data_IF_986894881202
#
_entry.id   IF_986894881202
#
_cell.length_a   1.000
_cell.length_b   1.000
_cell.length_c   1.000
_cell.angle_alpha   90.00
_cell.angle_beta   90.00
_cell.angle_gamma   90.00
#
_symmetry.space_group_name_H-M   'P 1'
#
loop_
_entity.id
_entity.type
_entity.pdbx_description
1 polymer ?
#
# COMPACT_ATOMS: atom_id res chain seq x y z
N UNK A 1 26.20 -30.96 -60.26
CA UNK A 1 25.45 -31.55 -59.18
C UNK A 1 25.89 -30.94 -57.95
N UNK A 2 25.96 -29.51 -58.49
CA UNK A 2 26.49 -28.35 -56.82
C UNK A 2 25.64 -28.82 -55.83
N UNK A 3 26.01 -28.81 -54.53
CA UNK A 3 25.52 -28.90 -53.45
C UNK A 3 25.66 -27.59 -52.77
N UNK A 4 24.10 -26.77 -52.58
CA UNK A 4 23.99 -25.42 -51.86
C UNK A 4 24.78 -25.56 -50.33
N UNK A 5 25.44 -25.17 -49.94
CA UNK A 5 25.41 -24.79 -48.54
C UNK A 5 24.43 -24.20 -48.21
N UNK A 6 23.81 -24.37 -46.98
CA UNK A 6 22.62 -24.14 -46.29
C UNK A 6 23.30 -22.46 -45.57
N UNK A 7 22.58 -21.80 -45.72
CA UNK A 7 22.84 -20.22 -45.34
C UNK A 7 22.85 -20.24 -43.79
N UNK A 8 23.44 -19.40 -43.13
CA UNK A 8 23.36 -19.17 -41.78
C UNK A 8 22.34 -18.41 -41.59
N UNK A 9 21.00 -18.98 -40.92
CA UNK A 9 20.09 -18.56 -40.32
C UNK A 9 19.99 -17.11 -39.59
N UNK A 10 19.60 -16.01 -39.64
CA UNK A 10 19.99 -15.10 -38.80
C UNK A 10 19.18 -15.32 -37.67
N UNK A 11 20.48 -15.12 -36.82
CA UNK A 11 20.57 -15.48 -34.84
C UNK A 11 19.45 -14.86 -34.80
N UNK A 12 17.95 -15.33 -34.58
CA UNK A 12 16.98 -14.63 -33.22
C UNK A 12 18.07 -14.41 -31.94
N UNK A 13 18.64 -13.21 -32.58
CA UNK A 13 19.04 -12.13 -31.18
C UNK A 13 17.80 -11.33 -30.84
N UNK A 14 16.99 -12.55 -30.09
CA UNK A 14 16.19 -11.78 -28.81
C UNK A 14 17.02 -11.33 -28.39
N UNK A 15 17.18 -10.08 -27.92
CA UNK A 15 18.45 -8.68 -27.17
C UNK A 15 16.88 -8.73 -26.11
N UNK A 16 16.50 -9.47 -24.66
CA UNK A 16 15.97 -9.22 -23.94
C UNK A 16 16.69 -7.86 -23.55
N UNK A 17 15.88 -6.90 -23.70
CA UNK A 17 16.82 -5.36 -23.54
C UNK A 17 16.08 -4.88 -22.08
N UNK A 18 16.78 -5.15 -20.66
CA UNK A 18 16.94 -5.19 -19.92
C UNK A 18 16.12 -3.60 -19.68
N UNK A 19 15.03 -3.14 -18.45
CA UNK A 19 14.26 -1.99 -18.76
C UNK A 19 15.78 -1.02 -18.24
N UNK A 20 16.28 0.47 -18.94
CA UNK A 20 17.10 1.17 -18.46
C UNK A 20 16.49 1.22 -17.47
N UNK A 21 17.87 1.42 -16.49
CA UNK A 21 18.17 1.80 -15.12
C UNK A 21 17.03 3.38 -14.93
N UNK A 22 17.30 4.40 -15.35
CA UNK A 22 16.39 5.85 -15.56
C UNK A 22 14.98 4.76 -15.32
N UNK A 23 14.65 4.79 -16.32
CA UNK A 23 13.00 4.09 -16.55
C UNK A 23 12.61 3.96 -14.98
N UNK A 24 13.30 2.34 -14.50
CA UNK A 24 13.08 2.22 -13.68
C UNK A 24 12.93 2.92 -12.24
N UNK A 25 14.46 3.99 -12.50
CA UNK A 25 14.13 4.91 -11.38
C UNK A 25 12.87 5.98 -11.36
N UNK A 26 12.54 6.44 -12.69
CA UNK A 26 10.87 7.48 -12.96
C UNK A 26 10.19 6.71 -12.25
N UNK A 27 9.84 5.46 -13.07
CA UNK A 27 9.02 4.56 -12.49
C UNK A 27 8.79 4.09 -11.01
N UNK A 28 10.33 4.42 -10.13
CA UNK A 28 10.42 4.37 -8.12
C UNK A 28 10.01 5.58 -8.38
N UNK A 29 10.26 7.02 -9.06
CA UNK A 29 9.95 8.19 -8.21
C UNK A 29 8.38 8.47 -8.37
N UNK A 30 7.64 7.98 -9.19
CA UNK A 30 6.01 7.96 -9.53
C UNK A 30 5.38 7.46 -8.19
N UNK A 31 6.08 6.06 -8.06
CA UNK A 31 5.14 5.40 -6.90
C UNK A 31 5.57 6.27 -5.39
N UNK A 32 6.81 6.41 -5.14
CA UNK A 32 7.62 7.19 -4.09
C UNK A 32 6.69 8.71 -3.75
N UNK A 33 6.32 9.21 -4.96
CA UNK A 33 5.70 10.19 -4.68
C UNK A 33 4.68 10.35 -4.17
N UNK A 34 3.56 9.68 -5.03
CA UNK A 34 2.06 9.35 -4.52
C UNK A 34 2.15 8.64 -3.11
N UNK A 35 2.84 7.94 -3.38
CA UNK A 35 3.02 7.70 -1.14
C UNK A 35 3.09 8.15 -0.63
N UNK A 36 4.34 9.16 -0.65
CA UNK A 36 4.76 10.07 0.38
C UNK A 36 4.21 10.96 0.65
N UNK A 37 3.36 11.68 -0.54
CA UNK A 37 2.26 12.49 -0.18
C UNK A 37 1.22 12.39 0.56
N UNK A 38 0.50 11.10 0.00
CA UNK A 38 -0.50 10.50 0.83
C UNK A 38 0.03 10.11 2.10
N UNK A 39 0.82 9.99 2.63
CA UNK A 39 1.38 9.80 4.37
C UNK A 39 1.80 11.20 5.00
N UNK A 40 2.17 11.62 4.22
CA UNK A 40 2.85 13.26 4.71
C UNK A 40 1.14 13.57 5.11
N UNK A 41 0.27 13.92 4.43
CA UNK A 41 -1.07 14.11 4.84
C UNK A 41 -1.24 13.32 5.84
N UNK A 42 -1.16 12.47 6.78
CA UNK A 42 -1.28 11.86 7.81
C UNK A 42 -0.83 12.53 8.99
N UNK A 43 0.22 12.98 8.98
CA UNK A 43 0.92 13.97 9.29
C UNK A 43 0.48 15.34 10.30
N UNK A 44 -0.06 16.04 8.85
CA UNK A 44 -0.79 17.42 9.68
C UNK A 44 -2.01 17.26 9.40
N UNK A 45 -2.71 15.97 9.47
CA UNK A 45 -4.56 16.03 9.44
C UNK A 45 -4.82 16.26 10.47
N UNK A 46 -4.51 15.91 11.69
CA UNK A 46 -4.85 16.15 13.15
C UNK A 46 -5.00 16.95 13.60
N UNK A 47 -3.94 18.20 13.22
CA UNK A 47 -3.93 19.51 13.78
C UNK A 47 -4.53 19.92 12.64
N UNK A 48 -4.56 20.14 11.28
CA UNK A 48 -5.42 20.60 10.82
C UNK A 48 -7.50 20.16 11.18
N UNK A 49 -7.48 19.42 11.39
CA UNK A 49 -9.28 19.30 11.95
C UNK A 49 -9.28 19.90 13.56
N UNK A 50 -8.14 19.87 14.12
CA UNK A 50 -8.02 20.58 15.49
C UNK A 50 -8.02 21.92 15.12
N UNK A 51 -7.52 22.93 13.83
CA UNK A 51 -7.67 24.09 13.82
C UNK A 51 -9.05 24.06 13.22
N UNK A 52 -9.86 23.40 12.66
CA UNK A 52 -10.51 23.52 12.41
C UNK A 52 -11.82 23.58 13.18
N UNK A 53 -11.84 22.77 14.63
CA UNK A 53 -12.68 22.19 15.09
C UNK A 53 -14.02 21.48 14.99
N UNK A 54 -12.95 20.24 14.27
CA UNK A 54 -13.61 19.39 13.88
C UNK A 54 -13.54 18.08 14.33
N UNK A 55 -14.74 17.02 14.98
CA UNK A 55 -14.35 16.03 15.40
C UNK A 55 -13.67 15.02 14.84
N UNK A 56 -12.42 14.26 15.49
CA UNK A 56 -11.50 13.49 15.05
C UNK A 56 -11.89 11.85 14.13
N UNK A 57 -12.91 11.73 14.73
CA UNK A 57 -13.96 10.87 13.47
C UNK A 57 -14.51 11.45 12.30
N UNK A 58 -14.72 12.35 11.96
CA UNK A 58 -15.00 13.03 10.94
C UNK A 58 -13.71 12.91 9.98
N UNK A 59 -12.67 13.51 10.31
CA UNK A 59 -11.49 13.41 9.43
C UNK A 59 -10.90 12.34 8.93
N UNK A 60 -11.39 11.26 10.35
CA UNK A 60 -10.27 9.94 10.14
C UNK A 60 -11.78 9.23 8.93
N UNK A 61 -12.91 9.10 8.57
CA UNK A 61 -14.10 9.27 7.95
C UNK A 61 -13.40 9.45 6.62
N UNK A 62 -13.08 10.75 6.21
CA UNK A 62 -13.07 11.38 4.76
C UNK A 62 -11.84 10.74 4.06
N UNK A 63 -10.86 9.70 4.84
CA UNK A 63 -9.63 8.94 4.53
C UNK A 63 -10.55 7.44 4.17
N UNK A 64 -11.26 6.90 4.87
CA UNK A 64 -11.90 5.98 4.88
C UNK A 64 -12.65 6.37 3.25
N UNK A 65 -13.34 7.24 2.81
CA UNK A 65 -13.97 7.47 1.76
C UNK A 65 -13.23 7.16 0.45
N UNK A 66 -11.82 8.01 0.35
CA UNK A 66 -11.00 7.57 -0.33
C UNK A 66 -10.42 6.07 -0.56
N UNK A 67 -10.31 5.66 0.37
CA UNK A 67 -9.84 4.00 0.56
C UNK A 67 -10.71 3.64 0.02
N UNK A 68 -12.08 3.18 -0.06
CA UNK A 68 -13.18 2.57 -0.66
C UNK A 68 -13.33 2.87 -2.08
N UNK A 69 -13.00 4.85 -2.45
CA UNK A 69 -13.35 4.49 -4.16
C UNK A 69 -11.84 4.16 -4.54
N UNK A 70 -10.49 3.89 -3.93
CA UNK A 70 -9.47 3.49 -4.21
C UNK A 70 -9.82 1.91 -4.70
N UNK A 71 -10.52 1.02 -3.72
CA UNK A 71 -10.61 0.06 -3.82
C UNK A 71 -11.71 -0.48 -4.79
N UNK A 72 -12.46 -0.16 -5.01
CA UNK A 72 -13.47 -0.07 -6.51
C UNK A 72 -13.34 0.11 -7.27
N UNK A 73 -12.31 1.67 -7.77
CA UNK A 73 -11.78 1.61 -9.35
C UNK A 73 -10.65 0.97 -9.57
N UNK A 74 -9.74 0.71 -8.61
CA UNK A 74 -8.25 -0.15 -9.26
C UNK A 74 -8.30 -1.10 -9.64
N UNK A 75 -9.26 -1.95 -9.88
CA UNK A 75 -9.48 -3.09 -10.43
C UNK A 75 -9.79 -2.70 -12.13
N UNK A 76 -10.91 -1.58 -12.28
CA UNK A 76 -11.56 -1.03 -13.58
C UNK A 76 -10.21 -0.57 -14.46
N UNK A 77 -8.96 0.01 -13.53
CA UNK A 77 -8.27 0.72 -14.11
C UNK A 77 -7.28 -0.71 -14.73
N UNK A 78 -6.89 -1.17 -13.93
CA UNK A 78 -5.92 -2.51 -14.33
C UNK A 78 -6.40 -2.75 -15.36
N UNK A 79 -7.86 -3.13 -15.85
CA UNK A 79 -8.17 -3.51 -17.23
C UNK A 79 -8.22 -2.71 -18.51
N UNK A 80 -8.36 -1.66 -17.94
CA UNK A 80 -8.51 -0.45 -18.97
C UNK A 80 -6.97 -0.37 -19.36
N UNK A 81 -6.07 -0.29 -18.40
CA UNK A 81 -4.34 -0.27 -18.71
C UNK A 81 -3.52 -0.52 -20.06
N UNK A 82 -4.41 -2.09 -20.05
CA UNK A 82 -4.16 -3.19 -21.29
C UNK A 82 -4.77 -2.53 -22.53
N UNK A 83 -5.54 -1.66 -22.86
CA UNK A 83 -6.40 -1.13 -23.82
C UNK A 83 -6.20 0.10 -24.46
N UNK A 84 -5.81 0.95 -23.08
CA UNK A 84 -5.19 2.13 -23.28
C UNK A 84 -3.69 2.88 -23.21
N UNK A 85 -2.66 1.72 -23.13
CA UNK A 85 -2.10 1.55 -22.69
C UNK A 85 -1.07 2.55 -21.39
N UNK A 86 0.20 1.69 -20.80
CA UNK A 86 0.17 1.91 -19.58
C UNK A 86 0.89 3.34 -19.26
N UNK A 87 1.37 4.01 -20.20
CA UNK A 87 1.88 5.32 -19.58
C UNK A 87 1.10 6.11 -19.75
N UNK A 88 -0.34 6.10 -20.62
CA UNK A 88 -1.30 7.07 -20.23
C UNK A 88 -2.01 6.94 -18.68
N UNK A 89 -2.59 5.47 -18.58
CA UNK A 89 -3.04 5.42 -17.17
C UNK A 89 -2.16 5.69 -16.03
N UNK A 90 -0.74 5.75 -16.33
CA UNK A 90 0.33 6.74 -15.26
C UNK A 90 0.01 7.89 -15.24
N UNK A 91 -0.19 8.51 -15.82
CA UNK A 91 -0.76 9.94 -16.61
C UNK A 91 -1.73 10.23 -15.69
N UNK A 92 -2.80 9.95 -15.67
CA UNK A 92 -4.09 9.53 -15.44
C UNK A 92 -4.22 9.61 -13.76
N UNK A 93 -3.30 8.75 -13.17
CA UNK A 93 -3.18 8.41 -12.07
C UNK A 93 -2.62 9.53 -11.24
N UNK A 94 -1.74 10.02 -11.94
CA UNK A 94 -1.12 11.52 -11.45
C UNK A 94 -1.49 12.63 -11.56
N UNK A 95 -2.38 12.96 -12.43
CA UNK A 95 -3.24 14.07 -12.54
C UNK A 95 -4.25 13.56 -11.52
N UNK A 96 -4.74 12.65 -11.42
CA UNK A 96 -5.71 12.42 -10.14
C UNK A 96 -5.27 12.93 -8.78
N UNK A 97 -4.04 12.24 -8.66
CA UNK A 97 -3.33 12.72 -7.45
C UNK A 97 -2.93 14.50 -7.23
N UNK A 98 -2.27 14.89 -8.19
CA UNK A 98 -2.10 16.37 -8.32
C UNK A 98 -3.47 17.50 -8.23
N UNK A 99 -4.57 17.22 -8.86
CA UNK A 99 -5.96 17.87 -8.67
C UNK A 99 -6.58 17.26 -7.26
N UNK A 100 -6.41 16.24 -6.97
CA UNK A 100 -6.58 15.82 -5.58
C UNK A 100 -6.26 17.09 -4.67
N UNK A 101 -4.73 16.76 -4.40
CA UNK A 101 -4.24 17.01 -3.69
C UNK A 101 -3.97 19.05 -3.83
N UNK A 102 -3.73 19.01 -4.46
CA UNK A 102 -3.94 20.78 -5.16
C UNK A 102 -5.22 21.39 -4.68
N UNK A 103 -6.50 20.65 -4.98
CA UNK A 103 -7.87 20.76 -4.25
C UNK A 103 -8.10 20.70 -2.94
N UNK A 104 -8.02 19.34 -2.09
CA UNK A 104 -7.36 19.36 -0.82
C UNK A 104 -6.64 20.72 -0.23
N UNK A 105 -6.07 21.17 -0.88
CA UNK A 105 -4.74 22.17 -0.46
C UNK A 105 -5.60 22.84 -0.62
N UNK A 106 -6.27 23.49 -1.20
CA UNK A 106 -7.11 24.87 -1.50
C UNK A 106 -8.51 24.80 -0.77
N UNK A 107 -9.10 23.92 -0.20
CA UNK A 107 -9.81 23.25 0.63
C UNK A 107 -10.19 23.57 1.86
N UNK A 108 -8.98 23.10 2.32
CA UNK A 108 -8.10 23.09 3.57
C UNK A 108 -7.74 25.00 3.87
N UNK A 109 -6.95 25.45 3.21
CA UNK A 109 -6.79 26.60 3.06
C UNK A 109 -7.89 27.96 3.52
N UNK A 110 -8.74 27.61 2.81
CA UNK A 110 -10.30 28.16 2.52
C UNK A 110 -10.67 28.13 3.85
N UNK A 111 -11.12 26.89 4.29
CA UNK A 111 -11.61 26.56 6.06
C UNK A 111 -10.66 26.99 7.01
N UNK A 112 -9.37 26.94 6.96
CA UNK A 112 -8.53 27.73 7.72
C UNK A 112 -8.36 29.09 7.89
N UNK A 113 -8.56 29.64 7.17
CA UNK A 113 -8.39 31.28 7.21
C UNK A 113 -10.08 31.63 6.91
N UNK A 114 -10.87 30.58 7.52
CA UNK A 114 -11.96 31.00 8.31
C UNK A 114 -13.66 31.31 6.73
N UNK A 115 -13.14 31.32 5.61
CA UNK A 115 -13.85 31.46 4.36
C UNK A 115 -14.61 30.13 4.42
N UNK A 116 -14.88 29.04 4.98
CA UNK A 116 -15.66 27.48 5.17
C UNK A 116 -15.52 27.32 6.30
N UNK A 117 -16.66 26.65 6.79
CA UNK A 117 -17.23 26.44 8.38
C UNK A 117 -16.47 24.84 8.19
N UNK A 118 -15.84 24.30 9.52
CA UNK A 118 -14.90 23.46 10.02
C UNK A 118 -15.72 21.77 8.55
N UNK A 119 -17.23 21.53 9.04
CA UNK A 119 -17.60 20.41 8.11
C UNK A 119 -17.93 20.59 6.58
N UNK A 120 -18.21 22.17 6.26
CA UNK A 120 -18.36 22.38 5.01
C UNK A 120 -17.02 22.54 4.18
N UNK A 121 -15.84 22.62 4.77
CA UNK A 121 -14.38 22.11 4.90
C UNK A 121 -13.94 20.51 4.72
N UNK A 122 -13.81 19.73 5.59
CA UNK A 122 -14.33 18.41 5.57
C UNK A 122 -14.75 18.12 4.23
N UNK A 123 -16.18 18.31 3.91
CA UNK A 123 -16.73 17.84 3.04
C UNK A 123 -16.47 17.90 1.66
N UNK A 124 -16.00 19.26 1.71
CA UNK A 124 -15.00 19.45 0.30
C UNK A 124 -13.69 18.82 -0.04
N UNK A 125 -13.17 19.01 1.21
CA UNK A 125 -12.06 18.06 1.31
C UNK A 125 -12.51 16.48 1.24
N UNK A 126 -13.27 15.94 1.12
CA UNK A 126 -13.32 14.57 1.17
C UNK A 126 -13.99 14.06 -0.53
N UNK A 127 -14.74 15.28 -1.00
CA UNK A 127 -15.06 15.65 -2.54
C UNK A 127 -13.90 15.20 -2.85
N UNK A 128 -13.02 16.19 -3.01
CA UNK A 128 -11.48 16.38 -3.25
C UNK A 128 -11.17 15.05 -3.40
N UNK A 129 -10.84 14.48 -2.54
CA UNK A 129 -10.22 13.41 -2.36
C UNK A 129 -10.69 12.02 -3.12
N UNK A 130 -11.73 12.13 -3.54
CA UNK A 130 -12.79 11.30 -4.42
C UNK A 130 -11.48 11.21 -6.05
N UNK A 131 -11.28 12.13 -6.12
CA UNK A 131 -10.58 12.50 -7.07
C UNK A 131 -9.15 11.42 -7.29
N UNK A 132 -8.50 11.50 -6.03
CA UNK A 132 -7.19 10.29 -6.26
C UNK A 132 -7.80 9.12 -5.68
N UNK A 133 -8.77 8.94 -5.06
CA UNK A 133 -9.28 7.42 -4.81
C UNK A 133 -10.23 7.26 -6.08
N UNK A 134 -10.45 7.76 -6.85
CA UNK A 134 -11.08 7.29 -8.13
C UNK A 134 -10.03 7.26 -9.27
N UNK A 135 -8.98 8.16 -9.72
CA UNK A 135 -8.09 8.71 -10.54
C UNK A 135 -6.85 7.66 -10.18
N UNK A 136 -5.97 8.27 -9.24
CA UNK A 136 -5.21 8.09 -8.63
C UNK A 136 -4.72 6.35 -8.30
N UNK A 137 -5.27 5.34 -8.21
CA UNK A 137 -5.46 3.96 -8.12
C UNK A 137 -5.24 3.80 -9.53
N UNK A 138 -4.94 4.57 -10.37
CA UNK A 138 -4.81 4.03 -12.02
C UNK A 138 -3.30 3.57 -12.44
N UNK A 139 -2.22 4.58 -11.43
CA UNK A 139 -1.08 4.29 -11.62
C UNK A 139 -0.09 3.51 -11.24
N UNK A 140 -0.66 2.41 -9.66
CA UNK A 140 0.15 1.71 -9.59
C UNK A 140 -0.09 0.03 -10.08
N UNK A 141 -0.89 -0.06 -10.79
CA UNK A 141 -1.06 -1.45 -11.06
C UNK A 141 -0.31 -1.54 -12.94
N UNK A 142 -0.14 -0.30 -13.76
CA UNK A 142 0.19 0.28 -14.76
C UNK A 142 1.48 0.48 -14.99
N UNK A 143 2.21 0.68 -13.46
CA UNK A 143 3.80 0.84 -13.38
C UNK A 143 4.10 -0.22 -13.51
N UNK A 144 3.08 -1.33 -12.28
CA UNK A 144 3.88 -2.74 -12.05
C UNK A 144 3.59 -3.68 -13.38
N UNK A 145 2.36 -3.13 -14.57
CA UNK A 145 2.53 -3.83 -15.48
C UNK A 145 3.82 -3.47 -16.76
N UNK A 146 3.41 -2.42 -16.38
CA UNK A 146 4.80 -1.82 -17.51
C UNK A 146 5.77 -2.30 -17.44
N UNK A 147 6.50 -2.54 -16.22
CA UNK A 147 8.09 -3.39 -15.60
C UNK A 147 7.61 -4.62 -15.91
N UNK A 148 6.50 -5.10 -15.46
CA UNK A 148 6.18 -6.79 -15.67
C UNK A 148 6.07 -7.60 -17.03
N UNK A 149 6.07 -6.17 -18.13
CA UNK A 149 6.16 -6.56 -19.37
C UNK A 149 7.58 -6.49 -20.32
N UNK A 150 8.12 -5.51 -19.58
CA UNK A 150 9.66 -4.89 -20.26
C UNK A 150 10.90 -5.48 -19.61
N UNK A 151 10.75 -7.14 -18.30
CA UNK A 151 11.87 -7.55 -17.70
C UNK A 151 11.92 -8.92 -18.11
N UNK A 152 12.35 -9.59 -18.07
CA UNK A 152 12.93 -11.25 -18.28
C UNK A 152 12.13 -11.67 -17.02
N UNK A 153 12.00 -12.91 -17.21
CA UNK A 153 11.39 -14.12 -15.97
C UNK A 153 11.99 -14.16 -14.81
N UNK A 154 13.92 -13.75 -14.69
CA UNK A 154 14.35 -13.80 -14.27
C UNK A 154 14.78 -12.39 -13.27
N UNK A 155 14.77 -11.44 -13.75
CA UNK A 155 14.63 -10.10 -13.40
C UNK A 155 13.42 -9.63 -12.83
N UNK A 156 12.11 -9.98 -13.65
CA UNK A 156 11.32 -9.51 -13.04
C UNK A 156 10.83 -9.13 -12.23
N UNK A 157 11.19 -10.33 -10.69
CA UNK A 157 10.70 -10.24 -9.35
C UNK A 157 11.69 -9.10 -8.70
N UNK A 158 12.75 -9.07 -9.08
CA UNK A 158 13.60 -8.21 -8.27
C UNK A 158 13.11 -6.74 -9.09
N UNK A 159 12.60 -6.54 -10.42
CA UNK A 159 12.23 -5.15 -10.73
C UNK A 159 10.68 -4.55 -9.76
N UNK A 160 9.83 -5.68 -9.96
CA UNK A 160 8.91 -5.49 -9.08
C UNK A 160 8.93 -5.14 -7.35
N UNK A 161 9.80 -5.75 -6.97
CA UNK A 161 10.13 -5.60 -5.79
C UNK A 161 10.55 -4.25 -5.39
N UNK A 162 11.68 -3.89 -6.54
CA UNK A 162 11.99 -2.25 -5.73
C UNK A 162 11.14 -1.38 -6.27
N UNK A 163 9.47 -1.86 -7.27
CA UNK A 163 8.67 -0.98 -7.38
C UNK A 163 7.76 -0.98 -6.24
N UNK A 164 8.06 -1.83 -5.61
CA UNK A 164 6.70 -1.98 -4.78
C UNK A 164 7.78 -1.76 -3.04
N UNK A 165 9.13 -1.87 -3.45
CA UNK A 165 9.55 -0.87 -2.31
C UNK A 165 9.99 0.53 -2.25
N UNK A 166 9.61 1.34 -3.41
CA UNK A 166 9.36 3.22 -3.32
C UNK A 166 8.34 3.52 -2.68
N UNK A 167 7.09 2.63 -2.94
CA UNK A 167 5.51 2.65 -2.01
C UNK A 167 6.27 2.49 -0.56
N UNK A 168 6.78 1.67 -0.09
CA UNK A 168 7.24 1.62 1.65
C UNK A 168 8.19 2.77 2.02
N UNK A 169 8.99 3.60 1.05
CA UNK A 169 9.92 4.46 1.28
C UNK A 169 9.28 5.75 0.68
N UNK A 170 8.42 5.82 0.50
CA UNK A 170 7.25 7.06 0.30
C UNK A 170 6.54 6.83 1.96
N UNK A 171 6.32 5.88 2.63
CA UNK A 171 5.53 5.85 3.81
C UNK A 171 6.62 7.03 4.76
N UNK A 172 7.68 6.57 4.63
CA UNK A 172 8.52 6.96 5.91
C UNK A 172 8.93 8.65 5.50
N UNK A 173 9.35 8.98 3.77
CA UNK A 173 9.50 10.04 3.40
C UNK A 173 8.29 10.86 3.42
N UNK A 174 7.48 11.16 3.34
CA UNK A 174 5.96 11.47 3.44
C UNK A 174 5.93 12.41 4.95
N UNK A 175 5.71 11.27 5.96
CA UNK A 175 5.67 12.08 7.26
C UNK A 175 6.99 12.70 7.70
N UNK A 176 7.66 12.64 7.01
CA UNK A 176 9.40 13.05 7.50
C UNK A 176 9.77 14.67 7.09
N UNK A 177 9.24 14.85 5.72
CA UNK A 177 9.40 16.15 5.04
C UNK A 177 7.91 16.35 5.29
N UNK A 178 6.37 16.47 5.63
CA UNK A 178 5.64 17.10 5.40
C UNK A 178 6.19 18.30 6.63
N UNK A 179 6.79 17.97 7.97
CA UNK A 179 6.88 19.18 9.01
C UNK A 179 7.58 20.82 7.58
N UNK A 180 8.75 20.11 7.21
CA UNK A 180 9.62 20.69 6.74
C UNK A 180 8.98 21.90 5.35
N UNK A 181 7.65 21.58 5.18
CA UNK A 181 6.88 22.18 4.50
C UNK A 181 5.88 23.23 4.92
N UNK A 182 5.82 22.72 6.27
CA UNK A 182 4.77 24.05 6.46
C UNK A 182 5.95 25.42 6.90
N UNK A 183 5.56 26.14 5.63
CA UNK A 183 6.39 27.63 5.42
C UNK A 183 5.21 28.54 5.98
N UNK A 184 5.99 29.86 6.18
CA UNK A 184 5.14 30.77 6.55
C UNK A 184 4.58 31.00 5.10
N UNK A 185 2.80 31.52 5.62
CA UNK A 185 1.94 31.82 4.69
C UNK A 185 0.98 31.03 3.88
N UNK A 186 2.07 29.51 3.70
CA UNK A 186 1.05 28.30 3.65
C UNK A 186 0.73 27.64 5.10
N UNK A 187 1.39 27.79 5.99
CA UNK A 187 0.91 26.81 7.20
C UNK A 187 0.79 25.23 7.10
N UNK A 188 -0.06 24.84 7.54
CA UNK A 188 -0.20 23.89 7.81
C UNK A 188 -0.62 22.73 6.25
N UNK A 189 -1.35 23.69 5.26
CA UNK A 189 -1.26 23.26 3.68
C UNK A 189 -0.30 23.37 3.05
N UNK A 190 0.52 23.70 3.51
CA UNK A 190 2.22 23.85 2.52
C UNK A 190 2.79 22.43 2.59
N UNK A 191 2.35 21.01 2.89
CA UNK A 191 2.91 19.65 2.66
C UNK A 191 1.93 19.70 0.98
N UNK A 192 0.83 19.72 0.99
CA UNK A 192 -0.54 19.89 -0.15
C UNK A 192 0.20 20.32 -0.91
N UNK A 193 0.63 21.57 -0.90
CA UNK A 193 1.30 22.51 -2.32
C UNK A 193 2.55 21.87 -2.81
N UNK A 194 3.44 21.28 -1.69
CA UNK A 194 4.92 21.06 -2.22
C UNK A 194 4.45 19.80 -3.02
N UNK A 195 3.83 18.67 -2.41
CA UNK A 195 3.46 17.36 -3.31
C UNK A 195 3.02 17.77 -4.05
N UNK A 196 1.76 18.39 -4.18
CA UNK A 196 1.51 18.93 -6.05
C UNK A 196 2.07 19.16 -6.89
N UNK A 197 3.24 20.07 -6.40
CA UNK A 197 4.17 20.85 -7.09
C UNK A 197 5.31 19.90 -7.77
N UNK A 198 5.88 19.06 -6.72
CA UNK A 198 6.57 18.01 -7.00
C UNK A 198 6.07 16.91 -8.19
N UNK A 199 4.69 16.65 -7.68
CA UNK A 199 4.24 15.55 -8.50
C UNK A 199 3.62 16.36 -10.32
N UNK A 200 3.52 17.52 -10.10
CA UNK A 200 3.33 18.21 -11.32
C UNK A 200 4.99 18.11 -12.20
N UNK A 201 6.09 18.22 -11.45
CA UNK A 201 7.54 17.94 -12.17
C UNK A 201 7.56 16.68 -12.64
N UNK A 202 7.31 15.25 -11.68
CA UNK A 202 7.22 13.97 -12.11
C UNK A 202 6.07 13.91 -13.26
N UNK A 203 5.08 14.22 -13.27
CA UNK A 203 4.07 14.12 -14.19
C UNK A 203 4.86 14.53 -15.74
N UNK A 204 5.57 15.85 -15.45
CA UNK A 204 6.67 16.39 -16.62
C UNK A 204 7.55 15.64 -16.71
N UNK A 205 8.18 14.88 -16.09
CA UNK A 205 9.33 13.97 -16.64
C UNK A 205 8.67 12.51 -17.04
N UNK A 206 7.38 12.16 -16.87
CA UNK A 206 6.75 10.76 -17.09
C UNK A 206 6.44 11.32 -19.00
N UNK A 207 6.02 11.85 -19.07
CA UNK A 207 5.17 12.56 -20.25
C UNK A 207 6.12 12.63 -21.31
N UNK A 208 7.38 13.57 -21.21
CA UNK A 208 8.57 13.99 -21.93
C UNK A 208 9.59 12.37 -22.25
N UNK A 209 9.79 12.10 -21.00
CA UNK A 209 11.22 10.76 -20.60
C UNK A 209 10.77 9.41 -21.08
N UNK A 210 9.21 8.84 -20.36
CA UNK A 210 9.07 7.75 -20.84
C UNK A 210 8.32 7.51 -22.31
N UNK A 211 8.77 6.42 -23.07
CA UNK A 211 8.65 6.60 -24.37
C UNK A 211 6.70 5.89 -24.37
N UNK A 212 5.87 6.58 -25.37
CA UNK A 212 4.53 6.20 -25.89
C UNK A 212 4.66 4.63 -25.87
N UNK A 213 3.84 4.06 -24.94
CA UNK A 213 3.20 2.69 -24.87
C UNK A 213 2.15 2.19 -26.25
N UNK A 214 2.77 2.26 -27.37
CA UNK A 214 1.18 1.56 -27.90
C UNK A 214 1.11 0.26 -27.44
N UNK A 215 -0.54 0.10 -27.07
CA UNK A 215 -1.00 -1.33 -26.82
C UNK A 215 -0.59 -2.56 -27.92
N UNK A 216 0.44 -3.37 -27.07
CA UNK A 216 0.65 -4.28 -28.61
C UNK A 216 -0.64 -5.45 -28.18
N UNK A 217 -1.85 -5.40 -29.22
CA UNK A 217 -2.88 -6.26 -29.34
C UNK A 217 -2.32 -7.60 -29.88
N UNK A 218 -0.85 -8.07 -29.70
CA UNK A 218 -0.41 -9.18 -30.25
C UNK A 218 0.24 -9.77 -29.18
N UNK A 219 0.20 -8.95 -27.84
CA UNK A 219 1.22 -10.03 -26.42
C UNK A 219 0.12 -10.09 -25.76
N UNK A 220 -1.17 -10.58 -26.05
CA UNK A 220 -2.71 -11.03 -25.53
C UNK A 220 -2.03 -12.94 -24.65
N UNK A 221 -0.67 -13.23 -25.09
CA UNK A 221 -0.12 -14.62 -24.48
C UNK A 221 0.54 -13.83 -23.28
N UNK A 222 0.21 -14.24 -22.18
CA UNK A 222 0.70 -14.93 -21.20
C UNK A 222 0.84 -13.41 -19.87
N UNK A 223 -0.55 -13.23 -19.56
CA UNK A 223 -0.83 -11.88 -18.50
C UNK A 223 -0.51 -12.36 -17.42
N UNK A 224 0.58 -13.08 -16.82
CA UNK A 224 0.69 -12.86 -15.28
C UNK A 224 -0.05 -12.15 -14.88
N UNK A 225 -1.49 -12.46 -14.37
CA UNK A 225 -1.94 -11.39 -13.61
C UNK A 225 -1.14 -10.53 -12.36
N UNK A 226 -1.39 -9.48 -12.39
CA UNK A 226 -0.86 -8.61 -11.17
C UNK A 226 -1.55 -8.79 -10.36
N UNK A 227 -0.87 -8.69 -8.89
CA UNK A 227 -1.20 -9.50 -7.48
C UNK A 227 -2.48 -8.73 -6.91
N UNK A 228 -3.24 -7.20 -7.84
CA UNK A 228 -4.46 -6.99 -7.34
C UNK A 228 -5.54 -7.34 -8.17
N UNK A 229 -5.36 -8.09 -9.58
CA UNK A 229 -6.36 -8.46 -10.32
C UNK A 229 -7.12 -9.54 -9.73
N UNK A 230 -8.08 -9.29 -9.06
CA UNK A 230 -9.13 -10.71 -8.52
C UNK A 230 -9.43 -11.04 -9.98
N UNK A 231 -9.78 -10.87 -10.84
CA UNK A 231 -10.65 -11.28 -12.14
C UNK A 231 -9.73 -11.51 -13.28
N UNK A 232 -8.69 -12.20 -13.54
CA UNK A 232 -8.64 -12.30 -14.99
C UNK A 232 -9.16 -13.78 -15.57
N UNK A 233 -9.75 -14.01 -16.17
CA UNK A 233 -10.28 -14.77 -16.59
C UNK A 233 -9.68 -15.17 -17.95
N UNK A 234 -8.38 -15.03 -17.66
CA UNK A 234 -7.34 -15.64 -17.97
C UNK A 234 -6.99 -17.27 -18.65
N UNK A 235 -8.24 -17.97 -19.33
CA UNK A 235 -7.79 -19.05 -19.83
C UNK A 235 -6.56 -18.99 -21.11
N UNK A 236 -5.33 -19.41 -20.51
CA UNK A 236 -4.02 -19.73 -21.59
C UNK A 236 -4.73 -20.50 -22.55
N UNK A 237 -4.57 -19.53 -23.78
CA UNK A 237 -4.89 -19.97 -25.34
C UNK A 237 -3.40 -20.20 -25.79
N UNK A 238 -3.74 -21.75 -25.62
CA UNK A 238 -2.66 -22.63 -26.28
C UNK A 238 -2.43 -21.84 -27.85
N UNK A 239 -1.29 -21.82 -28.37
CA UNK A 239 -0.83 -21.87 -29.50
C UNK A 239 -1.01 -23.44 -29.65
N UNK A 240 -1.64 -23.42 -30.87
CA UNK A 240 -1.59 -24.87 -31.36
C UNK A 240 0.13 -25.10 -31.85
N UNK A 241 0.65 -26.22 -31.11
CA UNK A 241 2.15 -26.56 -31.50
C UNK A 241 2.39 -27.24 -32.80
N UNK A 242 3.09 -27.16 -33.67
CA UNK A 242 3.19 -27.57 -35.04
C UNK A 242 3.06 -29.28 -34.54
N UNK A 243 3.00 -29.66 -34.05
CA UNK A 243 3.01 -31.25 -33.72
C UNK A 243 2.50 -31.70 -32.70
N UNK A 244 0.85 -31.41 -32.64
CA UNK A 244 -0.69 -31.61 -32.57
C UNK A 244 -0.47 -32.60 -31.00
N UNK A 245 0.93 -32.80 -30.20
CA UNK A 245 0.40 -32.32 -28.69
C UNK A 245 -0.48 -31.80 -27.99
N UNK A 246 -1.62 -32.11 -27.42
CA UNK A 246 -2.61 -31.41 -26.69
C UNK A 246 -1.88 -31.31 -25.29
N UNK A 247 -1.21 -30.58 -24.55
CA UNK A 247 -1.39 -30.48 -23.03
C UNK A 247 -2.46 -30.84 -22.60
N UNK A 248 -3.06 -31.46 -22.02
CA UNK A 248 -4.04 -31.74 -21.10
C UNK A 248 -4.28 -30.27 -20.25
N UNK A 249 -5.32 -29.60 -20.32
CA UNK A 249 -5.64 -28.68 -19.58
C UNK A 249 -5.90 -28.73 -18.24
N UNK A 250 -5.06 -28.14 -17.45
CA UNK A 250 -5.57 -28.66 -15.79
C UNK A 250 -6.07 -27.25 -15.48
N UNK A 251 -7.29 -27.19 -15.29
CA UNK A 251 -8.51 -26.70 -14.79
C UNK A 251 -8.20 -26.39 -13.13
N UNK A 252 -7.34 -25.24 -13.49
CA UNK A 252 -7.21 -24.84 -11.91
C UNK A 252 -8.54 -24.23 -11.09
N UNK A 253 -8.60 -25.02 -9.78
CA UNK A 253 -10.02 -24.98 -9.48
C UNK A 253 -9.67 -23.18 -8.63
N UNK A 254 -11.44 -23.16 -8.64
CA UNK A 254 -11.09 -21.63 -8.04
C UNK A 254 -11.66 -21.51 -7.10
N UNK A 255 -10.06 -20.43 -6.44
CA UNK A 255 -10.12 -20.15 -4.53
C UNK A 255 -10.96 -19.91 -4.16
N UNK A 256 -11.60 -20.16 -3.21
CA UNK A 256 -12.70 -19.33 -2.66
C UNK A 256 -12.11 -18.34 -1.18
N UNK A 257 -12.53 -17.58 -0.71
CA UNK A 257 -12.50 -16.87 0.36
C UNK A 257 -12.57 -17.74 1.34
N UNK A 258 -13.29 -18.67 1.30
CA UNK A 258 -13.88 -19.61 2.61
C UNK A 258 -12.85 -20.82 2.54
N UNK A 259 -11.67 -20.87 1.43
CA UNK A 259 -10.91 -21.94 1.68
C UNK A 259 -10.39 -22.63 2.95
N UNK A 260 -10.70 -23.61 3.13
CA UNK A 260 -9.87 -24.05 4.91
C UNK A 260 -8.59 -23.79 4.60
N UNK A 261 -7.42 -24.04 3.66
CA UNK A 261 -6.47 -24.18 3.89
C UNK A 261 -5.80 -22.38 4.35
N UNK A 262 -6.61 -21.65 3.55
CA UNK A 262 -6.10 -20.09 3.40
C UNK A 262 -6.52 -19.54 4.76
N UNK A 263 -7.79 -19.55 5.54
CA UNK A 263 -9.02 -19.16 6.09
C UNK A 263 -8.06 -18.90 7.55
N UNK A 264 -7.07 -19.59 8.28
CA UNK A 264 -6.22 -19.17 9.37
C UNK A 264 -5.86 -17.68 9.53
N UNK A 265 -4.82 -17.91 7.71
CA UNK A 265 -4.31 -16.76 7.28
C UNK A 265 -4.95 -15.36 7.31
N UNK A 266 -6.14 -15.87 6.59
CA UNK A 266 -7.14 -14.73 6.14
C UNK A 266 -7.94 -13.56 7.35
N UNK A 267 -8.41 -14.96 8.26
CA UNK A 267 -8.79 -14.19 9.71
C UNK A 267 -7.85 -13.66 9.79
N UNK A 268 -6.67 -13.92 10.32
CA UNK A 268 -5.68 -13.40 11.04
C UNK A 268 -5.05 -12.17 10.21
N UNK A 269 -5.03 -12.14 8.88
CA UNK A 269 -4.86 -10.71 8.31
C UNK A 269 -5.69 -9.60 8.36
N UNK A 270 -7.14 -9.86 8.50
CA UNK A 270 -8.33 -9.56 8.97
C UNK A 270 -8.46 -8.81 10.08
N UNK A 271 -8.09 -9.62 11.04
CA UNK A 271 -8.05 -9.03 12.46
C UNK A 271 -6.73 -8.06 12.87
N UNK A 272 -5.57 -8.97 12.60
CA UNK A 272 -4.48 -7.81 12.54
C UNK A 272 -3.89 -6.46 11.49
N UNK A 273 -4.94 -6.45 10.58
CA UNK A 273 -5.02 -5.37 9.48
C UNK A 273 -6.03 -4.17 10.22
N UNK A 274 -6.94 -4.83 11.10
CA UNK A 274 -8.03 -4.05 11.70
C UNK A 274 -7.25 -3.03 12.71
N UNK A 275 -6.55 -3.60 13.47
CA UNK A 275 -5.72 -3.63 14.68
C UNK A 275 -4.52 -2.39 13.92
N UNK A 276 -3.92 -3.06 13.45
CA UNK A 276 -3.25 -2.08 12.78
C UNK A 276 -3.29 -0.62 12.26
N UNK A 277 -4.58 -0.59 11.14
CA UNK A 277 -5.60 0.26 10.51
C UNK A 277 -6.18 1.77 11.47
N UNK A 278 -6.52 0.49 13.11
CA UNK A 278 -7.05 1.55 14.08
C UNK A 278 -6.09 2.27 14.72
N UNK A 279 -4.73 1.77 15.02
CA UNK A 279 -3.51 2.31 15.71
C UNK A 279 -3.18 3.61 14.36
N UNK A 280 -3.20 3.40 13.36
CA UNK A 280 -2.91 4.47 12.73
C UNK A 280 -3.74 5.25 12.54
N UNK A 281 -4.67 5.44 12.84
CA UNK A 281 -6.07 6.16 12.82
C UNK A 281 -5.70 6.70 14.06
N UNK A 282 -5.24 6.34 15.35
CA UNK A 282 -5.54 7.02 16.90
C UNK A 282 -4.09 7.72 16.49
N UNK A 283 -3.21 7.59 16.48
CA UNK A 283 -1.51 7.86 16.62
C UNK A 283 -1.51 9.44 16.16
N UNK A 284 -1.95 10.05 15.60
CA UNK A 284 -2.09 11.34 14.82
C UNK A 284 -2.65 12.17 16.26
N UNK A 285 -3.63 11.95 16.52
CA UNK A 285 -4.59 12.60 17.79
C UNK A 285 -4.12 12.09 18.79
N UNK A 286 -3.96 11.04 19.02
CA UNK A 286 -2.94 10.97 20.54
C UNK A 286 -1.53 11.63 20.89
N UNK A 287 -0.81 12.09 19.69
CA UNK A 287 -0.12 12.57 20.05
C UNK A 287 -0.39 14.55 20.36
N UNK A 288 -1.23 14.79 19.53
CA UNK A 288 -1.87 16.01 20.05
C UNK A 288 -2.90 15.92 21.42
N UNK A 289 -3.70 15.15 22.00
CA UNK A 289 -3.75 15.10 23.43
C UNK A 289 -2.72 14.89 23.98
N UNK A 290 -2.03 13.94 24.59
CA UNK A 290 -0.80 13.73 25.05
C UNK A 290 0.20 14.92 25.46
N UNK A 291 0.44 15.58 24.01
CA UNK A 291 1.52 16.59 24.39
C UNK A 291 0.92 18.08 24.58
N UNK A 292 -0.53 18.12 24.43
CA UNK A 292 -1.66 18.99 25.18
C UNK A 292 -1.01 20.38 23.91
N UNK A 293 -1.03 19.70 22.54
CA UNK A 293 -1.24 20.47 21.40
C UNK A 293 -2.37 20.94 21.00
N UNK A 294 -3.45 20.73 21.51
CA UNK A 294 -4.47 20.32 21.25
C UNK A 294 -4.77 22.46 20.91
N UNK A 295 -4.10 22.86 21.70
CA UNK A 295 -4.34 24.46 22.04
C UNK A 295 -3.55 25.16 20.83
N UNK A 296 -2.69 24.59 20.45
CA UNK A 296 -1.59 25.10 19.16
C UNK A 296 -1.56 23.98 18.19
N UNK A 297 -2.48 23.41 17.12
CA UNK A 297 -2.61 22.63 16.44
C UNK A 297 -1.13 22.32 15.75
N UNK A 298 -0.62 23.99 15.10
CA UNK A 298 0.15 24.16 14.41
C UNK A 298 2.20 23.49 14.75
N UNK A 299 1.95 23.37 16.56
CA UNK A 299 3.08 22.68 16.23
C UNK A 299 3.01 21.25 16.68
N UNK A 300 1.56 20.85 16.43
CA UNK A 300 1.62 19.58 16.06
C UNK A 300 2.21 18.49 15.12
N UNK A 301 2.19 19.09 14.00
CA UNK A 301 2.55 18.32 12.46
C UNK A 301 3.55 18.00 13.25
N UNK A 302 4.85 18.31 13.27
CA UNK A 302 6.36 18.13 13.51
C UNK A 302 6.33 17.14 14.36
N UNK A 303 5.85 17.15 16.01
CA UNK A 303 5.68 15.75 16.77
C UNK A 303 5.28 14.60 16.08
N UNK A 304 3.82 14.66 15.42
CA UNK A 304 3.48 13.89 14.63
C UNK A 304 4.14 12.78 13.34
N UNK A 305 4.99 13.91 12.99
CA UNK A 305 6.15 13.34 11.69
C UNK A 305 7.19 12.52 12.38
N UNK A 306 7.48 13.01 13.32
CA UNK A 306 8.79 12.01 13.98
C UNK A 306 8.08 10.47 13.89
N UNK A 307 6.59 10.90 14.98
CA UNK A 307 6.44 9.56 15.29
C UNK A 307 6.26 8.64 14.31
N UNK A 308 5.57 9.35 13.28
CA UNK A 308 4.92 7.86 12.18
C UNK A 308 6.37 7.90 11.25
N UNK A 309 7.12 8.45 11.54
CA UNK A 309 8.61 8.54 10.22
C UNK A 309 9.44 6.87 11.10
N UNK A 310 9.46 7.29 12.80
CA UNK A 310 10.04 6.45 13.51
C UNK A 310 9.29 4.94 12.76
N UNK A 311 8.16 5.09 13.22
CA UNK A 311 7.32 3.39 13.07
C UNK A 311 7.64 3.14 11.29
N UNK A 312 7.41 4.07 10.54
CA UNK A 312 7.90 3.39 9.35
C UNK A 312 9.40 2.73 9.12
N UNK A 313 10.37 3.39 9.79
CA UNK A 313 11.86 3.11 9.77
C UNK A 313 11.99 1.66 10.35
N UNK A 314 10.78 1.61 11.31
CA UNK A 314 10.79 0.22 12.37
C UNK A 314 10.15 -1.15 11.30
N UNK A 315 9.23 -0.46 10.50
CA UNK A 315 8.73 -1.64 9.46
C UNK A 315 9.47 -2.09 8.82
N UNK A 316 10.41 -0.86 8.08
CA UNK A 316 11.77 -1.14 7.29
C UNK A 316 12.59 -1.85 7.56
N UNK A 317 12.53 -1.99 9.28
CA UNK A 317 13.62 -2.71 9.46
C UNK A 317 13.21 -4.19 9.61
N UNK A 318 11.67 -4.10 10.31
CA UNK A 318 11.17 -5.72 10.41
C UNK A 318 11.55 -6.48 8.91
N UNK A 319 11.25 -5.96 7.96
CA UNK A 319 11.13 -6.35 6.41
C UNK A 319 12.48 -7.12 6.13
N UNK A 320 13.47 -5.69 6.32
CA UNK A 320 14.86 -5.66 5.29
C UNK A 320 15.82 -6.24 6.15
N UNK A 321 15.48 -6.47 7.75
CA UNK A 321 16.24 -6.45 8.80
C UNK A 321 16.40 -8.16 9.40
N UNK A 322 14.93 -7.65 9.76
CA UNK A 322 14.75 -8.91 11.62
C UNK A 322 13.90 -9.82 10.50
N UNK A 323 13.30 -10.08 9.43
CA UNK A 323 12.99 -11.23 8.94
C UNK A 323 14.29 -12.27 7.91
N UNK A 324 14.57 -11.64 7.34
CA UNK A 324 16.25 -12.49 6.30
C UNK A 324 17.14 -12.40 7.47
N UNK A 325 17.70 -11.92 8.23
CA UNK A 325 18.73 -12.03 9.36
C UNK A 325 18.15 -13.63 10.25
N UNK A 326 16.77 -13.45 10.99
CA UNK A 326 16.30 -14.71 11.68
C UNK A 326 15.67 -15.80 11.24
N UNK A 327 15.54 -15.45 9.41
CA UNK A 327 14.73 -16.68 8.79
C UNK A 327 13.65 -17.09 9.20
N UNK A 328 12.47 -15.91 9.82
CA UNK A 328 11.58 -16.27 10.28
C UNK A 328 10.73 -16.89 8.88
N UNK A 329 9.91 -17.79 9.71
CA UNK A 329 8.99 -18.59 8.80
C UNK A 329 7.76 -17.73 8.64
N UNK A 330 6.87 -18.13 8.03
CA UNK A 330 5.33 -17.23 8.23
C UNK A 330 4.38 -17.29 9.40
N UNK A 331 4.86 -18.35 10.02
CA UNK A 331 3.70 -18.42 11.15
C UNK A 331 4.87 -17.45 12.33
N UNK A 332 6.00 -17.95 12.73
CA UNK A 332 6.57 -17.18 13.61
C UNK A 332 6.58 -15.75 13.63
N UNK A 333 6.80 -14.97 12.16
CA UNK A 333 6.75 -13.25 11.34
C UNK A 333 5.58 -13.24 12.30
N UNK A 334 4.10 -13.97 11.51
CA UNK A 334 2.85 -13.11 11.96
C UNK A 334 2.59 -13.27 13.42
N UNK A 335 2.91 -14.51 14.62
CA UNK A 335 2.55 -15.04 15.90
C UNK A 335 3.30 -13.91 16.26
N UNK A 336 4.58 -13.60 16.55
CA UNK A 336 6.03 -12.78 16.78
C UNK A 336 5.86 -11.20 16.58
N UNK A 337 5.14 -11.21 15.25
CA UNK A 337 4.93 -9.73 14.87
C UNK A 337 3.59 -9.08 15.74
N UNK A 338 2.43 -10.14 15.61
CA UNK A 338 1.74 -9.67 16.67
C UNK A 338 1.61 -9.52 17.95
N UNK A 339 2.25 -10.05 18.59
CA UNK A 339 2.60 -10.01 20.03
C UNK A 339 3.47 -8.88 20.32
N UNK A 340 4.33 -8.02 19.37
CA UNK A 340 5.38 -7.25 19.51
C UNK A 340 4.29 -6.00 19.60
N UNK A 341 3.61 -6.09 18.31
CA UNK A 341 2.20 -4.91 18.29
C UNK A 341 1.53 -4.98 19.15
N UNK A 342 1.24 -5.81 20.14
CA UNK A 342 0.30 -5.91 21.27
C UNK A 342 0.90 -5.03 22.49
N UNK A 343 2.39 -5.70 22.86
CA UNK A 343 3.19 -5.19 23.58
C UNK A 343 3.50 -3.38 23.16
N UNK A 344 3.80 -3.00 22.12
CA UNK A 344 3.83 -1.84 21.42
C UNK A 344 2.37 -0.91 21.99
N UNK A 345 0.94 -1.64 21.64
CA UNK A 345 -0.14 -0.92 21.89
C UNK A 345 -0.52 -0.77 23.24
N UNK A 346 -0.05 -1.63 24.62
CA UNK A 346 -0.09 -1.53 25.47
C UNK A 346 0.73 -0.49 26.31
N UNK A 347 2.27 -0.29 25.71
CA UNK A 347 3.32 0.66 26.09
C UNK A 347 2.54 1.92 25.60
N UNK A 348 1.82 2.56 24.22
CA UNK A 348 1.51 3.19 23.58
C UNK A 348 -0.12 3.78 24.94
N UNK A 349 -0.72 3.13 25.12
CA UNK A 349 -1.81 3.48 26.29
C UNK A 349 -1.50 3.98 27.04
N UNK A 350 -0.28 4.16 28.09
CA UNK A 350 0.26 4.55 28.81
C UNK A 350 1.45 5.87 28.61
N UNK A 351 1.62 6.13 27.62
CA UNK A 351 2.89 7.00 26.49
C UNK A 351 2.21 8.15 27.24
N UNK A 352 3.23 9.22 27.78
CA UNK A 352 2.96 10.48 28.30
C UNK A 352 3.51 11.51 27.27
N UNK A 353 4.86 11.22 26.81
CA UNK A 353 5.61 12.06 26.35
C UNK A 353 6.14 11.14 25.05
N UNK A 354 6.78 12.40 23.89
CA UNK A 354 6.88 12.30 23.02
C UNK A 354 7.93 11.04 22.64
N UNK A 355 9.35 10.80 23.38
CA UNK A 355 10.04 9.65 23.33
C UNK A 355 9.40 8.25 23.55
N UNK A 356 8.24 8.56 24.66
CA UNK A 356 7.76 6.78 25.07
C UNK A 356 6.63 6.72 23.62
N UNK A 357 5.70 7.77 23.28
CA UNK A 357 5.64 7.65 22.13
C UNK A 357 5.78 6.96 20.86
N UNK A 358 7.02 7.40 20.52
CA UNK A 358 7.68 7.15 19.28
C UNK A 358 8.46 6.12 19.35
N UNK A 359 8.64 5.34 20.87
CA UNK A 359 9.44 3.86 20.74
C UNK A 359 7.74 3.28 20.82
N UNK A 360 6.47 2.97 21.62
CA UNK A 360 5.64 2.56 21.25
C UNK A 360 5.20 2.47 19.75
N UNK A 361 4.99 3.39 19.11
CA UNK A 361 4.91 3.50 17.86
C UNK A 361 6.07 2.51 17.12
N UNK A 362 7.09 3.14 17.13
CA UNK A 362 8.07 2.10 16.42
C UNK A 362 7.87 0.59 16.79
N UNK A 363 7.72 0.05 17.80
CA UNK A 363 7.30 -1.19 18.51
C UNK A 363 5.97 -1.92 17.72
N UNK A 364 5.17 -0.94 17.37
CA UNK A 364 3.91 -1.13 17.19
C UNK A 364 4.19 -1.68 15.72
N UNK A 365 4.96 -0.69 14.95
CA UNK A 365 5.59 -0.84 13.61
C UNK A 365 5.95 -2.10 13.33
N UNK A 366 7.18 -2.68 13.98
CA UNK A 366 7.92 -3.35 14.33
C UNK A 366 7.11 -4.45 14.05
N UNK A 367 6.46 -4.93 14.81
CA UNK A 367 5.64 -5.73 14.74
C UNK A 367 4.38 -6.13 14.01
N UNK A 368 3.75 -4.88 13.21
CA UNK A 368 2.96 -5.31 11.99
C UNK A 368 4.23 -5.61 10.66
N UNK A 369 5.56 -4.63 10.77
CA UNK A 369 6.33 -5.20 9.89
C UNK A 369 6.15 -6.59 9.58
N UNK A 370 6.74 -7.48 10.67
CA UNK A 370 6.65 -8.62 10.63
C UNK A 370 5.52 -9.59 10.58
N UNK A 371 4.31 -9.02 10.60
CA UNK A 371 3.18 -9.70 10.69
C UNK A 371 2.70 -9.54 9.69
N UNK A 372 2.78 -8.85 8.20
CA UNK A 372 2.08 -8.54 7.24
C UNK A 372 2.66 -9.53 6.46
N UNK A 373 3.67 -9.28 6.30
CA UNK A 373 4.40 -10.40 5.18
C UNK A 373 4.70 -12.03 6.38
N UNK A 374 4.08 -11.90 6.98
CA UNK A 374 4.02 -13.64 7.68
C UNK A 374 2.66 -14.19 7.11
N UNK A 375 1.44 -12.93 7.00
CA UNK A 375 0.25 -13.83 6.68
C UNK A 375 -0.07 -13.71 5.55
N UNK A 376 0.62 -13.22 4.82
CA UNK A 376 0.54 -12.90 2.97
C UNK A 376 1.47 -14.19 2.56
N UNK A 377 2.58 -14.61 3.04
CA UNK A 377 3.42 -15.83 2.63
C UNK A 377 2.62 -17.02 3.23
N UNK A 378 1.90 -16.97 4.48
CA UNK A 378 1.45 -18.44 4.84
C UNK A 378 0.38 -18.14 3.85
N UNK A 379 -0.40 -17.21 3.81
CA UNK A 379 -1.72 -17.85 2.67
C UNK A 379 -1.08 -17.82 1.52
N UNK A 380 -0.22 -17.61 0.51
CA UNK A 380 0.24 -17.84 -0.34
C UNK A 380 0.59 -19.03 -0.39
N UNK A 381 1.81 -19.49 0.26
CA UNK A 381 2.15 -21.02 0.65
C UNK A 381 1.37 -22.31 0.61
N UNK A 382 -0.01 -21.65 1.55
CA UNK A 382 -1.22 -23.04 1.54
C UNK A 382 -1.73 -23.48 -0.08
N UNK A 383 -1.55 -23.03 -0.75
CA UNK A 383 -2.13 -23.21 -1.75
C UNK A 383 -1.46 -23.27 -2.72
N UNK A 384 -2.02 -24.40 -4.12
CA UNK A 384 -0.79 -24.99 -4.84
C UNK A 384 0.01 -23.43 -5.98
N UNK A 385 0.98 -23.72 -6.75
CA UNK A 385 1.48 -22.43 -7.48
C UNK A 385 0.90 -22.29 -8.67
N UNK A 386 0.07 -23.21 -9.04
CA UNK A 386 -1.28 -22.34 -10.09
C UNK A 386 -2.07 -21.55 -9.11
N UNK A 387 -2.51 -22.15 -8.10
CA UNK A 387 -3.56 -20.95 -7.43
C UNK A 387 -3.11 -19.63 -6.78
N UNK A 388 -1.76 -19.58 -6.31
CA UNK A 388 -1.18 -18.50 -6.17
C UNK A 388 -1.63 -16.62 -6.64
N UNK A 389 -1.77 -17.15 -7.79
CA UNK A 389 -2.42 -15.86 -8.15
C UNK A 389 -3.60 -15.19 -8.21
N UNK A 390 -4.29 -16.32 -7.39
CA UNK A 390 -5.58 -16.39 -6.89
C UNK A 390 -5.94 -15.98 -5.38
N UNK A 391 -5.52 -16.50 -4.77
CA UNK A 391 -4.34 -16.25 -3.62
C UNK A 391 -4.16 -14.81 -3.01
N UNK A 392 -3.04 -14.45 -3.85
CA UNK A 392 -2.62 -12.95 -3.98
C UNK A 392 -3.37 -11.62 -3.92
N UNK A 393 -4.68 -12.42 -5.09
CA UNK A 393 -5.87 -11.46 -4.99
C UNK A 393 -6.74 -11.18 -3.72
N UNK A 394 -6.99 -12.70 -3.48
CA UNK A 394 -7.91 -12.51 -1.98
C UNK A 394 -7.50 -12.22 -0.99
N UNK A 395 -6.19 -11.77 -0.41
CA UNK A 395 -5.21 -11.37 0.33
C UNK A 395 -4.78 -9.38 0.45
N UNK A 396 -5.29 -9.40 -0.91
CA UNK A 396 -4.84 -7.87 -1.33
C UNK A 396 -6.26 -7.13 -0.78
N UNK A 397 -7.13 -8.07 -1.03
CA UNK A 397 -8.68 -7.59 -0.65
C UNK A 397 -8.71 -7.78 1.07
N UNK A 398 -8.40 -8.53 2.05
CA UNK A 398 -8.02 -8.59 2.70
C UNK A 398 -7.59 -7.13 3.59
N UNK A 399 -6.05 -7.14 3.40
CA UNK A 399 -5.08 -5.80 3.36
C UNK A 399 -6.07 -5.30 2.88
N UNK A 400 -6.70 -4.92 2.21
CA UNK A 400 -7.72 -3.64 2.04
C UNK A 400 -9.01 -3.07 2.55
N UNK A 401 -9.77 -4.27 3.05
CA UNK A 401 -10.84 -4.26 3.69
C UNK A 401 -10.42 -3.28 5.21
N UNK A 402 -9.59 -3.74 5.68
CA UNK A 402 -9.25 -3.46 6.97
C UNK A 402 -9.11 -2.08 7.26
N UNK A 403 -8.67 -0.96 6.10
CA UNK A 403 -8.39 -0.04 5.90
C UNK A 403 -9.26 0.84 5.54
N UNK A 404 -10.84 0.42 5.34
CA UNK A 404 -12.06 1.03 5.17
C UNK A 404 -12.66 1.45 6.45
N UNK A 405 -12.85 0.81 7.25
CA UNK A 405 -13.82 1.02 8.29
C UNK A 405 -12.60 1.22 9.58
N UNK A 406 -11.68 0.77 10.03
CA UNK A 406 -10.75 -0.02 11.50
C UNK A 406 -10.47 1.68 11.65
N UNK A 407 -10.13 2.66 10.70
CA UNK A 407 -9.47 3.72 11.35
C UNK A 407 -10.49 4.25 11.92
N UNK A 408 -11.52 5.04 11.10
CA UNK A 408 -12.60 5.58 11.81
C UNK A 408 -13.46 5.30 13.49
N UNK A 409 -13.25 3.52 13.06
CA UNK A 409 -14.24 2.98 14.46
C UNK A 409 -13.32 2.93 15.23
N UNK A 410 -11.61 2.89 15.37
CA UNK A 410 -10.60 3.53 16.13
C UNK A 410 -10.63 4.54 16.79
N UNK A 411 -10.48 5.80 15.98
CA UNK A 411 -10.42 7.04 16.18
C UNK A 411 -12.00 7.52 17.35
N UNK A 412 -13.02 6.73 16.78
CA UNK A 412 -14.40 7.08 17.46
C UNK A 412 -14.37 6.50 18.81
N UNK A 413 -13.61 5.36 19.32
CA UNK A 413 -13.69 4.18 20.69
C UNK A 413 -12.31 4.93 21.29
N UNK A 414 -11.09 5.58 20.62
CA UNK A 414 -10.23 6.19 21.46
C UNK A 414 -11.07 7.64 21.48
N UNK A 415 -11.93 8.54 21.03
CA UNK A 415 -12.64 9.33 21.42
C UNK A 415 -13.39 9.43 22.17
N UNK A 416 -14.39 7.95 22.67
CA UNK A 416 -15.32 8.13 23.57
C UNK A 416 -14.33 8.04 25.15
N UNK A 417 -13.50 6.82 24.79
CA UNK A 417 -12.21 6.80 26.12
C UNK A 417 -10.94 6.16 25.52
N UNK A 418 -9.80 6.59 25.94
CA UNK A 418 -8.95 6.42 25.29
C UNK A 418 -8.31 4.52 25.84
N UNK A 419 -9.23 4.22 26.59
CA UNK A 419 -8.62 2.85 26.95
C UNK A 419 -9.80 1.79 26.49
N UNK A 420 -11.08 2.49 25.98
CA UNK A 420 -11.53 1.47 25.23
C UNK A 420 -10.55 1.25 23.62
N UNK A 421 -10.41 2.34 23.04
CA UNK A 421 -9.80 2.00 22.09
C UNK A 421 -8.72 0.95 21.94
N UNK A 422 -7.71 1.20 22.68
CA UNK A 422 -6.49 0.38 23.31
C UNK A 422 -7.08 -1.00 23.47
N UNK A 423 -8.15 -1.37 24.29
CA UNK A 423 -9.14 -2.55 24.85
C UNK A 423 -9.25 -3.01 23.13
N UNK A 424 -9.97 -1.98 22.73
CA UNK A 424 -10.00 -3.06 21.33
C UNK A 424 -9.28 -3.76 19.91
N UNK A 425 -7.91 -3.07 20.43
CA UNK A 425 -7.16 -3.36 19.40
C UNK A 425 -6.27 -4.53 20.10
N UNK A 426 -5.93 -4.42 21.33
CA UNK A 426 -5.46 -5.64 22.59
C UNK A 426 -6.16 -6.98 21.84
N UNK A 427 -7.76 -6.80 22.23
CA UNK A 427 -8.79 -7.83 22.04
C UNK A 427 -8.43 -8.41 20.60
N UNK A 428 -8.27 -7.79 19.35
CA UNK A 428 -7.91 -7.95 18.29
C UNK A 428 -6.60 -8.77 18.00
N UNK A 429 -5.72 -8.30 18.60
CA UNK A 429 -4.04 -8.71 18.76
C UNK A 429 -4.25 -10.22 19.33
N UNK A 430 -4.69 -9.96 20.54
CA UNK A 430 -5.07 -11.84 21.42
C UNK A 430 -5.98 -12.65 20.64
N UNK A 431 -6.48 -12.21 19.89
CA UNK A 431 -7.51 -12.86 18.96
C UNK A 431 -6.72 -13.41 17.93
N UNK A 432 -5.82 -13.00 17.18
CA UNK A 432 -5.10 -13.67 16.31
C UNK A 432 -3.96 -14.34 16.94
N UNK A 433 -3.50 -13.91 18.25
CA UNK A 433 -2.22 -15.23 18.82
C UNK A 433 -2.82 -16.26 18.98
N UNK A 434 -4.26 -16.47 19.83
CA UNK A 434 -4.94 -17.28 20.18
C UNK A 434 -5.59 -18.17 19.07
N UNK A 435 -6.10 -17.34 17.57
CA UNK A 435 -6.47 -18.25 16.69
C UNK A 435 -5.35 -18.55 15.88
N UNK A 436 -4.10 -18.10 15.91
CA UNK A 436 -2.88 -18.37 15.01
C UNK A 436 -1.94 -18.87 15.71
N UNK A 437 -1.85 -19.37 16.92
CA UNK A 437 -1.05 -20.38 17.42
C UNK A 437 -2.18 -21.44 17.21
N UNK A 438 -3.48 -21.64 17.12
CA UNK A 438 -3.72 -23.33 17.14
C UNK A 438 -3.88 -23.66 15.68
N UNK A 439 -4.28 -23.07 14.35
CA UNK A 439 -5.14 -22.88 13.62
C UNK A 439 -4.02 -22.90 12.40
N UNK A 440 -3.15 -22.15 12.31
CA UNK A 440 -1.73 -21.92 11.41
C UNK A 440 -0.95 -23.25 11.62
N UNK A 441 -0.46 -23.86 10.15
CA UNK A 441 0.12 -24.77 9.73
C UNK A 441 2.05 -24.07 10.45
N UNK A 442 2.37 -25.28 10.76
CA UNK A 442 3.68 -24.81 11.65
C UNK A 442 4.64 -24.81 10.05
N UNK A 443 5.73 -24.31 10.59
CA UNK A 443 6.68 -23.50 9.46
C UNK A 443 7.39 -24.93 9.16
N UNK A 444 7.55 -25.58 10.11
CA UNK A 444 8.75 -27.06 9.43
C UNK A 444 7.63 -27.78 8.27
N UNK A 445 6.31 -27.88 8.86
CA UNK A 445 5.27 -28.90 7.80
C UNK A 445 5.69 -27.78 6.61
N UNK A 446 5.27 -26.38 6.49
CA UNK A 446 5.69 -25.92 5.30
C UNK A 446 6.45 -26.05 4.59
N UNK A 447 7.63 -26.29 4.95
CA UNK A 447 9.16 -26.37 4.15
C UNK A 447 9.27 -27.91 3.94
N UNK A 448 8.28 -28.71 4.53
CA UNK A 448 8.67 -30.33 4.24
C UNK A 448 7.38 -30.43 2.90
N UNK A 449 6.09 -29.85 3.18
CA UNK A 449 5.65 -30.59 2.01
C UNK A 449 5.63 -29.29 0.83
N UNK A 450 7.23 -29.48 0.45
CA UNK A 450 7.64 -28.62 -1.04
C UNK A 450 9.40 -29.62 -1.24
N UNK A 451 9.57 -30.54 -0.43
CA UNK A 451 10.52 -31.69 -0.82
C UNK A 451 9.18 -32.97 -1.58
#
# INVERSE_FOLDING_TARGET
>A
MSRGDPQPNPSRDGTTSSLPGWRVALLFTVMLVTAAGNTAMQSVMPSIGTALKVEDFWISLAYTWSALLWMLCAPWWARRSDRRGRKAMMGIGLLGFIFSFGLCGLSLWLGLNGWLGGIATLLMFAACRSLYGGFGSAAPPAVQAYVASRTSREQRTQALSLISSSFGLGTVIGPALAPYFILPGLGLVGPFVAFTLIAVVVLGALRFWLPDDTPAYAARGDVVAAPFSANSDSRPRTRPDEDGEHEAYVEVAKVSWFDQRMRPWLVAGLLGGHAQAAVMGIVGFLVLDRLGLRANPGAGAGPTGIVLMAGAIATLFAQWGVIPTLHLGPRASCLWGIAIAAGGTALLSVAGNLHAITIAVALISLGFGLFRPGFTAGASLSVSRAEQGQSAGIVASVNGAAYIVAPAVGVWLYGHDPWIGFAAIGVLCAAVIVLGARTMTSDDEMLHARG
#
